data_IF_890863604393
#
_entry.id   IF_890863604393
#
_cell.length_a   1.000
_cell.length_b   1.000
_cell.length_c   1.000
_cell.angle_alpha   90.00
_cell.angle_beta   90.00
_cell.angle_gamma   90.00
#
_symmetry.space_group_name_H-M   'P 1'
#
loop_
_entity.id
_entity.type
_entity.pdbx_description
1 polymer ?
#
# COMPACT_ATOMS: atom_id res chain seq x y z
N UNK A 1 10.18 -26.93 3.56
CA UNK A 1 8.62 -26.82 3.02
C UNK A 1 8.62 -26.51 1.53
N UNK A 2 7.95 -26.85 0.79
CA UNK A 2 7.74 -26.87 -0.52
C UNK A 2 6.47 -25.30 -0.97
N UNK A 3 7.67 -24.00 -1.12
CA UNK A 3 6.79 -23.03 -1.73
C UNK A 3 5.56 -23.10 -2.34
N UNK A 4 4.85 -22.81 -2.03
CA UNK A 4 3.45 -22.72 -2.85
C UNK A 4 3.85 -21.69 -4.06
N UNK A 5 3.36 -22.36 -5.51
CA UNK A 5 3.09 -21.69 -6.53
C UNK A 5 2.31 -20.35 -6.87
N UNK A 6 0.98 -20.22 -6.13
CA UNK A 6 0.09 -20.04 -6.44
C UNK A 6 -0.70 -19.48 -4.98
N UNK A 7 -1.18 -18.18 -5.30
CA UNK A 7 -1.83 -17.32 -3.90
C UNK A 7 -2.86 -18.11 -3.85
N UNK A 8 -3.48 -18.08 -2.24
CA UNK A 8 -5.08 -18.50 -1.63
C UNK A 8 -5.92 -17.87 -1.97
N UNK A 9 -7.46 -18.05 -2.12
CA UNK A 9 -8.51 -17.25 -2.33
C UNK A 9 -8.25 -16.27 -1.29
N UNK A 10 -8.15 -15.87 -0.30
CA UNK A 10 -8.04 -15.10 0.89
C UNK A 10 -6.62 -14.19 0.96
N UNK A 11 -5.65 -14.68 0.24
CA UNK A 11 -4.71 -13.69 -0.40
C UNK A 11 -4.95 -12.61 -1.78
N UNK A 12 -5.76 -13.54 -2.41
CA UNK A 12 -6.25 -12.58 -3.73
C UNK A 12 -7.33 -11.59 -3.29
N UNK A 13 -7.95 -12.05 -2.58
CA UNK A 13 -9.26 -11.53 -1.90
C UNK A 13 -8.98 -10.21 -1.66
N UNK A 14 -7.45 -10.17 -0.85
CA UNK A 14 -7.00 -9.33 -0.09
C UNK A 14 -6.01 -8.26 -0.64
N UNK A 15 -5.11 -8.66 -2.07
CA UNK A 15 -4.87 -8.43 -2.86
C UNK A 15 -5.65 -7.17 -3.47
N UNK A 16 -6.83 -7.62 -3.94
CA UNK A 16 -8.03 -6.99 -4.84
C UNK A 16 -8.47 -6.13 -4.46
N UNK A 17 -8.62 -6.22 -2.95
CA UNK A 17 -8.85 -4.83 -1.63
C UNK A 17 -8.22 -3.73 -2.10
N UNK A 18 -6.95 -3.89 -1.77
CA UNK A 18 -5.39 -3.06 -1.86
C UNK A 18 -5.78 -2.29 -2.66
N UNK A 19 -6.08 -3.19 -4.16
CA UNK A 19 -5.83 -2.51 -5.47
C UNK A 19 -7.05 -1.62 -5.85
N UNK A 20 -8.13 -1.96 -5.79
CA UNK A 20 -9.15 -0.98 -5.52
C UNK A 20 -8.95 0.45 -4.80
N UNK A 21 -9.09 0.10 -3.65
CA UNK A 21 -8.28 1.15 -2.58
C UNK A 21 -7.30 2.38 -3.39
N UNK A 22 -6.18 1.62 -3.75
CA UNK A 22 -4.68 2.39 -4.68
C UNK A 22 -5.28 2.95 -5.88
N UNK A 23 -6.52 2.34 -6.63
CA UNK A 23 -6.92 2.71 -7.86
C UNK A 23 -7.90 4.00 -7.16
N UNK A 24 -8.24 4.25 -6.36
CA UNK A 24 -9.33 5.35 -5.98
C UNK A 24 -8.40 6.42 -5.57
N UNK A 25 -7.32 6.09 -4.99
CA UNK A 25 -6.34 7.27 -4.33
C UNK A 25 -5.62 8.02 -5.67
N UNK A 26 -5.81 7.03 -6.38
CA UNK A 26 -4.60 7.36 -8.05
C UNK A 26 -5.60 8.08 -8.87
N UNK A 27 -7.38 8.01 -8.96
CA UNK A 27 -7.79 9.03 -9.68
C UNK A 27 -8.18 9.70 -9.07
N UNK A 28 -8.09 9.88 -7.40
CA UNK A 28 -8.52 11.49 -6.91
C UNK A 28 -7.49 12.20 -7.20
N UNK A 29 -6.03 11.98 -7.26
CA UNK A 29 -4.69 12.78 -7.17
C UNK A 29 -4.79 12.91 -8.92
N UNK A 30 -4.93 11.96 -9.82
CA UNK A 30 -4.50 12.47 -11.00
C UNK A 30 -5.88 12.77 -11.97
N UNK A 31 -6.69 12.39 -11.58
CA UNK A 31 -7.72 12.89 -12.53
C UNK A 31 -9.00 14.08 -11.91
N UNK A 32 -9.26 13.78 -10.80
CA UNK A 32 -9.97 14.85 -10.02
C UNK A 32 -9.26 15.72 -9.92
N UNK A 33 -7.89 15.62 -9.06
CA UNK A 33 -7.22 16.86 -8.52
C UNK A 33 -7.07 18.25 -10.07
N UNK A 34 -6.66 17.14 -11.18
CA UNK A 34 -6.30 17.75 -12.31
C UNK A 34 -7.46 18.66 -13.02
N UNK A 35 -8.84 17.90 -12.92
CA UNK A 35 -9.91 18.67 -13.37
C UNK A 35 -11.14 19.37 -12.69
N UNK A 36 -10.90 19.32 -11.05
CA UNK A 36 -11.48 19.29 -10.30
C UNK A 36 -11.08 19.24 -9.21
N UNK A 37 -9.85 20.08 -8.69
CA UNK A 37 -9.09 20.18 -7.76
C UNK A 37 -10.00 20.24 -6.12
N UNK A 38 -10.83 20.84 -6.09
CA UNK A 38 -11.74 21.64 -4.61
C UNK A 38 -12.43 20.38 -4.71
N UNK A 39 -13.01 19.08 -5.14
CA UNK A 39 -13.83 18.26 -5.64
C UNK A 39 -12.84 16.94 -4.43
N UNK A 40 -11.33 17.10 -4.71
CA UNK A 40 -10.43 15.61 -4.48
C UNK A 40 -10.70 15.27 -2.91
N UNK A 41 -10.88 15.72 -2.05
CA UNK A 41 -11.20 15.79 -0.67
C UNK A 41 -12.34 15.16 -0.43
N UNK A 42 -13.44 15.72 -1.08
CA UNK A 42 -14.47 15.15 -1.18
C UNK A 42 -14.92 13.89 -1.55
N UNK A 43 -14.09 13.83 -2.89
CA UNK A 43 -14.34 12.26 -3.72
C UNK A 43 -13.96 11.24 -3.00
N UNK A 44 -12.24 11.42 -2.28
CA UNK A 44 -11.46 10.51 -1.42
C UNK A 44 -12.44 10.04 0.06
N UNK A 45 -13.43 11.35 0.61
CA UNK A 45 -14.02 11.08 1.53
C UNK A 45 -15.31 10.20 1.14
N UNK A 46 -15.79 10.30 0.65
CA UNK A 46 -16.84 9.99 -0.42
C UNK A 46 -16.48 8.17 -0.41
N UNK A 47 -15.57 7.88 -1.22
CA UNK A 47 -15.07 6.79 -1.52
C UNK A 47 -14.40 6.15 -0.33
N UNK A 48 -14.42 6.18 0.79
CA UNK A 48 -13.98 5.90 2.07
C UNK A 48 -15.05 5.57 2.67
N UNK A 49 -16.20 6.41 2.31
CA UNK A 49 -17.55 5.75 2.85
C UNK A 49 -18.23 4.92 2.13
N UNK A 50 -17.90 4.34 0.88
CA UNK A 50 -18.87 3.62 -0.02
C UNK A 50 -17.78 2.25 -0.16
N UNK A 51 -16.36 2.55 0.15
CA UNK A 51 -15.63 0.93 0.52
C UNK A 51 -14.95 1.20 1.80
N UNK A 52 -15.30 1.13 2.89
CA UNK A 52 -14.53 1.39 4.47
C UNK A 52 -13.55 0.11 4.44
N UNK A 53 -13.81 -1.35 3.93
CA UNK A 53 -12.75 -2.07 4.08
C UNK A 53 -11.85 -2.53 3.30
N UNK A 54 -11.76 -1.64 2.20
CA UNK A 54 -10.69 -1.55 1.29
C UNK A 54 -9.81 -0.37 1.61
N UNK A 55 -10.13 0.65 2.16
CA UNK A 55 -9.38 1.72 2.38
C UNK A 55 -8.68 1.09 3.87
N UNK A 56 -9.38 0.34 5.07
CA UNK A 56 -8.94 -0.18 5.66
C UNK A 56 -7.41 -1.19 5.66
N UNK A 57 -7.41 -1.40 4.80
CA UNK A 57 -6.83 -2.64 4.40
C UNK A 57 -5.51 -1.42 4.05
N UNK A 58 -5.21 -0.46 3.26
CA UNK A 58 -4.76 0.54 2.47
C UNK A 58 -3.80 1.57 4.14
N UNK A 59 -4.89 1.71 4.55
CA UNK A 59 -4.24 2.67 6.09
C UNK A 59 -3.57 1.83 6.56
N UNK A 60 -3.85 0.70 7.06
CA UNK A 60 -2.49 -0.61 7.48
C UNK A 60 -1.58 -1.02 7.19
N UNK A 61 -1.66 -0.65 5.61
CA UNK A 61 -0.29 -1.09 4.90
C UNK A 61 0.67 0.07 4.88
N UNK A 62 -0.40 1.08 4.79
CA UNK A 62 0.68 2.63 5.03
C UNK A 62 1.80 2.52 6.06
N UNK A 63 0.82 2.50 7.23
CA UNK A 63 1.26 2.88 8.69
C UNK A 63 2.08 1.26 8.84
N UNK A 64 2.56 -0.03 7.94
CA UNK A 64 3.39 -0.99 8.13
C UNK A 64 5.11 -0.30 7.53
N UNK A 65 4.58 0.28 6.21
CA UNK A 65 5.55 0.65 5.64
C UNK A 65 6.60 1.76 6.01
N UNK A 66 6.67 2.39 6.58
CA UNK A 66 7.85 2.92 7.39
C UNK A 66 8.57 2.02 8.25
N UNK A 67 7.62 1.31 9.20
CA UNK A 67 8.20 -0.07 9.78
C UNK A 67 9.42 -1.16 9.11
N UNK A 68 8.62 -1.40 8.29
CA UNK A 68 9.16 -2.10 7.28
C UNK A 68 10.46 -1.62 6.80
N UNK A 69 10.12 -0.38 6.09
CA UNK A 69 11.56 -0.18 4.92
C UNK A 69 12.51 0.51 6.34
N UNK A 70 12.11 0.68 7.53
CA UNK A 70 13.45 0.87 8.56
C UNK A 70 14.35 -0.27 8.78
N UNK A 71 13.61 -1.68 9.19
CA UNK A 71 14.16 -2.59 9.51
C UNK A 71 15.18 -2.84 8.30
N UNK A 72 14.28 -3.07 6.51
CA UNK A 72 14.83 -3.18 5.50
C UNK A 72 16.46 -2.39 5.98
N UNK A 73 16.34 -1.24 5.90
CA UNK A 73 17.54 -0.55 5.77
C UNK A 73 18.46 -1.02 7.05
N UNK A 74 18.41 -1.22 7.79
CA UNK A 74 18.95 -1.73 9.11
C UNK A 74 19.96 -3.16 8.49
N UNK A 75 18.59 -4.10 7.93
CA UNK A 75 19.74 -5.37 7.78
C UNK A 75 20.48 -5.41 6.77
N UNK A 76 20.06 -3.97 5.83
CA UNK A 76 21.09 -3.77 4.40
C UNK A 76 22.73 -3.01 4.83
N UNK A 77 22.07 -2.44 6.21
CA UNK A 77 23.69 -1.51 6.31
C UNK A 77 24.56 -2.64 7.15
N UNK A 78 23.79 -3.66 7.63
CA UNK A 78 25.33 -4.54 8.42
C UNK A 78 25.58 -5.43 7.81
N UNK A 79 24.90 -5.58 6.39
CA UNK A 79 25.10 -6.41 5.05
C UNK A 79 26.26 -6.28 4.82
N UNK A 80 26.49 -4.62 4.29
CA UNK A 80 27.17 -3.40 3.64
C UNK A 80 28.58 -3.39 4.07
N UNK A 81 28.40 -3.27 5.49
CA UNK A 81 29.36 -3.39 7.10
C UNK A 81 30.55 -4.64 7.31
N UNK A 82 29.74 -5.80 7.19
CA UNK A 82 30.19 -6.85 6.92
C UNK A 82 31.37 -7.06 6.13
N UNK A 83 30.66 -7.13 5.15
CA UNK A 83 31.39 -6.65 3.52
C UNK A 83 32.38 -5.79 3.63
N UNK A 84 32.66 -4.48 4.20
CA UNK A 84 33.25 -3.63 4.09
C UNK A 84 34.60 -3.67 5.49
N UNK A 85 34.56 -4.90 5.79
CA UNK A 85 35.39 -5.55 6.99
C UNK A 85 35.83 -6.97 7.15
N UNK A 86 35.97 -7.73 5.60
CA UNK A 86 36.41 -8.46 5.51
C UNK A 86 37.40 -8.14 4.44
#
# INVERSE_FOLDING_TARGET
MAKRKVATKAEKDVIDRLAHAFACEEIAKHVIRTHYPDLEESYKAHMRKTCPEFYRLLDELQKAIPRVRKQMLKEFEKEVKVQTHE
#
